data_IF_682098093717
#
_entry.id   IF_682098093717
#
_cell.length_a   1.000
_cell.length_b   1.000
_cell.length_c   1.000
_cell.angle_alpha   90.00
_cell.angle_beta   90.00
_cell.angle_gamma   90.00
#
_symmetry.space_group_name_H-M   'P 1'
#
loop_
_entity.id
_entity.type
_entity.pdbx_description
1 polymer ?
#
# COMPACT_ATOMS: atom_id res chain seq x y z
N UNK A 1 15.26 -83.13 36.35
CA UNK A 1 14.96 -81.71 36.52
C UNK A 1 16.35 -81.21 36.22
N UNK A 2 16.62 -80.92 35.15
CA UNK A 2 17.61 -79.76 34.59
C UNK A 2 17.82 -78.83 35.51
N UNK A 3 19.10 -78.01 35.50
CA UNK A 3 19.37 -76.76 36.22
C UNK A 3 18.95 -75.65 35.55
N UNK A 4 18.10 -74.67 35.84
CA UNK A 4 17.82 -73.68 35.47
C UNK A 4 19.02 -72.85 36.05
N UNK A 5 19.58 -72.52 34.21
CA UNK A 5 20.90 -70.91 34.22
C UNK A 5 20.47 -70.04 34.99
N UNK A 6 21.33 -69.79 36.14
CA UNK A 6 20.85 -67.96 36.38
C UNK A 6 21.63 -67.44 35.66
N UNK A 7 20.96 -66.24 35.33
CA UNK A 7 21.88 -64.95 33.90
C UNK A 7 22.85 -64.13 34.55
N UNK A 8 23.52 -63.90 33.55
CA UNK A 8 24.88 -63.33 34.24
C UNK A 8 24.94 -61.63 34.98
N UNK A 9 23.91 -61.12 35.08
CA UNK A 9 23.51 -60.21 35.19
C UNK A 9 23.94 -59.14 34.28
N UNK A 10 24.05 -58.25 35.02
CA UNK A 10 24.53 -56.56 34.02
C UNK A 10 25.90 -56.87 33.85
N UNK A 11 26.15 -57.07 32.43
CA UNK A 11 27.71 -56.92 32.01
C UNK A 11 27.76 -55.71 31.46
N UNK A 12 29.52 -55.20 32.43
CA UNK A 12 29.79 -53.90 31.73
C UNK A 12 30.47 -53.83 30.62
N UNK A 13 30.66 -54.00 29.57
CA UNK A 13 30.81 -53.62 28.07
C UNK A 13 31.52 -52.52 27.25
N UNK A 14 32.40 -52.44 26.81
CA UNK A 14 32.75 -51.37 26.17
C UNK A 14 32.34 -50.73 24.87
N UNK A 15 31.82 -49.13 25.03
CA UNK A 15 31.19 -48.91 24.22
C UNK A 15 31.34 -49.01 22.29
N UNK A 16 31.20 -50.12 21.87
CA UNK A 16 31.55 -50.32 20.60
C UNK A 16 30.28 -50.33 20.02
N UNK A 17 29.78 -50.97 18.07
CA UNK A 17 29.03 -50.77 17.68
C UNK A 17 27.78 -52.28 18.07
N UNK A 18 26.63 -52.26 18.76
CA UNK A 18 26.10 -53.48 18.82
C UNK A 18 25.35 -53.60 17.83
N UNK A 19 25.11 -55.14 17.73
CA UNK A 19 24.14 -55.32 16.39
C UNK A 19 23.11 -55.56 17.18
N UNK A 20 22.16 -55.26 18.13
CA UNK A 20 20.96 -55.06 18.91
C UNK A 20 19.97 -54.43 18.34
N UNK A 21 18.44 -55.08 18.17
CA UNK A 21 17.50 -54.00 17.03
C UNK A 21 16.81 -53.11 18.23
N UNK A 22 16.85 -53.21 19.63
CA UNK A 22 16.07 -52.92 20.66
C UNK A 22 16.17 -51.54 20.97
N UNK A 23 17.42 -50.90 20.63
CA UNK A 23 17.09 -49.31 20.84
C UNK A 23 15.93 -48.39 20.66
N UNK A 24 14.78 -48.32 19.56
CA UNK A 24 13.79 -47.51 19.50
C UNK A 24 13.03 -47.96 20.70
N UNK A 25 12.40 -49.00 21.02
CA UNK A 25 11.43 -48.85 22.28
C UNK A 25 12.57 -48.28 23.59
N UNK A 26 13.35 -48.21 23.40
CA UNK A 26 13.61 -47.60 25.50
C UNK A 26 13.27 -45.94 24.72
N UNK A 27 14.30 -45.46 23.79
CA UNK A 27 13.40 -44.22 23.45
C UNK A 27 12.36 -43.90 23.76
N UNK A 28 10.95 -44.70 23.14
CA UNK A 28 10.13 -44.37 23.37
C UNK A 28 9.93 -44.81 24.66
N UNK A 29 9.88 -45.72 25.54
CA UNK A 29 9.58 -45.86 26.64
C UNK A 29 10.26 -44.06 27.95
N UNK A 30 11.03 -43.91 27.37
CA UNK A 30 11.78 -42.38 27.80
C UNK A 30 11.16 -41.33 27.67
N UNK A 31 10.83 -41.20 26.44
CA UNK A 31 9.69 -40.32 25.88
C UNK A 31 8.67 -40.14 27.04
N UNK A 32 7.94 -41.41 26.99
CA UNK A 32 6.69 -41.66 27.70
C UNK A 32 6.51 -40.87 29.10
N UNK A 33 7.68 -41.48 29.76
CA UNK A 33 7.90 -41.55 31.14
C UNK A 33 8.29 -40.12 31.86
N UNK A 34 9.44 -39.34 31.07
CA UNK A 34 9.73 -37.72 31.20
C UNK A 34 8.78 -37.20 30.63
N UNK A 35 7.39 -36.96 29.62
CA UNK A 35 6.85 -36.25 29.64
C UNK A 35 6.97 -35.24 28.02
N UNK A 36 8.53 -35.73 28.00
CA UNK A 36 9.70 -34.90 26.97
C UNK A 36 9.44 -34.74 25.37
N UNK A 37 9.27 -34.07 24.77
CA UNK A 37 9.01 -33.98 23.65
C UNK A 37 9.93 -34.00 22.49
N UNK A 38 10.11 -35.10 22.13
CA UNK A 38 11.19 -36.08 21.08
C UNK A 38 11.14 -36.29 20.13
N UNK A 39 11.62 -36.01 19.04
CA UNK A 39 11.76 -36.50 17.46
C UNK A 39 13.37 -37.66 17.58
N UNK A 40 13.08 -38.84 16.99
CA UNK A 40 14.39 -39.39 17.00
C UNK A 40 14.04 -40.03 15.35
N UNK A 41 15.10 -39.57 14.96
CA UNK A 41 15.32 -40.43 13.66
C UNK A 41 16.48 -41.33 13.31
N UNK A 42 15.87 -42.08 12.64
CA UNK A 42 17.68 -43.68 12.73
C UNK A 42 17.76 -44.08 11.51
N UNK A 43 18.93 -43.39 10.75
CA UNK A 43 19.40 -43.83 9.46
C UNK A 43 20.04 -45.84 9.61
N UNK A 44 19.36 -46.65 9.73
CA UNK A 44 20.03 -47.85 9.44
C UNK A 44 21.41 -47.98 8.09
N UNK A 45 21.94 -49.06 8.66
CA UNK A 45 22.83 -49.36 7.66
C UNK A 45 22.27 -49.53 6.19
N UNK A 46 21.45 -50.34 5.99
CA UNK A 46 20.72 -50.79 4.65
C UNK A 46 19.90 -49.24 4.23
N UNK A 47 20.40 -48.49 4.81
CA UNK A 47 19.83 -46.85 4.02
C UNK A 47 18.14 -46.65 4.27
N UNK A 48 17.93 -47.55 5.31
CA UNK A 48 16.13 -46.72 5.58
C UNK A 48 16.43 -46.28 7.17
N UNK A 49 15.27 -45.21 6.69
CA UNK A 49 14.72 -44.57 7.75
C UNK A 49 14.17 -44.74 8.65
N UNK A 50 13.99 -45.02 9.93
CA UNK A 50 13.18 -45.13 10.88
C UNK A 50 12.97 -44.06 11.54
N UNK A 51 11.63 -43.32 12.04
CA UNK A 51 11.22 -42.11 12.65
C UNK A 51 10.36 -42.34 13.75
N UNK A 52 10.73 -41.89 14.95
CA UNK A 52 10.17 -41.83 16.05
C UNK A 52 9.70 -40.34 16.66
N UNK A 53 8.44 -39.93 17.17
CA UNK A 53 8.54 -38.83 17.51
C UNK A 53 6.84 -38.26 18.72
N UNK A 54 7.15 -37.90 19.57
CA UNK A 54 6.53 -37.73 20.47
C UNK A 54 6.07 -35.87 20.69
N UNK A 55 5.16 -35.22 20.21
CA UNK A 55 3.86 -35.98 19.39
C UNK A 55 4.26 -36.31 17.91
N UNK A 56 3.48 -36.75 17.15
CA UNK A 56 3.33 -37.58 16.33
C UNK A 56 4.32 -36.82 15.36
N UNK A 57 5.53 -37.75 14.37
CA UNK A 57 6.05 -36.57 13.59
C UNK A 57 5.40 -35.79 12.58
N UNK A 58 4.41 -36.58 12.30
CA UNK A 58 3.57 -35.27 11.14
C UNK A 58 2.84 -34.23 11.69
N UNK A 59 2.23 -34.07 13.18
CA UNK A 59 2.15 -32.92 13.95
C UNK A 59 3.39 -31.91 14.03
N UNK A 60 4.46 -31.93 13.63
CA UNK A 60 5.49 -32.07 14.12
C UNK A 60 6.09 -30.61 12.62
N UNK A 61 5.53 -32.01 11.98
CA UNK A 61 5.51 -31.06 10.52
C UNK A 61 4.79 -30.46 10.04
N UNK A 62 3.84 -30.47 10.36
CA UNK A 62 2.55 -29.50 10.23
C UNK A 62 2.61 -28.02 10.83
N UNK A 63 3.03 -28.27 12.14
CA UNK A 63 3.54 -27.27 12.61
C UNK A 63 4.52 -26.26 12.80
N UNK A 64 5.32 -26.86 11.80
CA UNK A 64 6.57 -25.93 10.72
C UNK A 64 6.05 -25.51 9.66
N UNK A 65 5.56 -25.85 8.82
CA UNK A 65 4.86 -25.68 7.70
C UNK A 65 3.78 -24.82 7.99
N UNK A 66 2.89 -24.56 9.78
CA UNK A 66 1.90 -23.27 9.91
C UNK A 66 2.75 -21.90 9.86
N UNK A 67 3.63 -22.31 10.79
CA UNK A 67 4.59 -21.01 11.42
C UNK A 67 5.38 -20.71 9.94
N UNK A 68 5.67 -21.17 8.86
CA UNK A 68 5.88 -20.92 7.85
C UNK A 68 4.94 -19.90 7.03
N UNK A 69 3.83 -20.96 6.87
CA UNK A 69 2.55 -20.15 6.35
C UNK A 69 2.08 -18.58 7.08
N UNK A 70 2.29 -18.89 8.35
CA UNK A 70 1.96 -17.47 9.22
C UNK A 70 2.67 -16.17 8.78
N UNK A 71 4.20 -16.66 8.98
CA UNK A 71 5.20 -15.93 8.53
C UNK A 71 5.17 -15.04 6.71
N UNK A 72 4.79 -15.80 6.21
CA UNK A 72 4.52 -15.21 4.94
C UNK A 72 2.93 -14.31 4.73
N UNK A 73 1.78 -15.04 5.51
CA UNK A 73 1.22 -14.71 5.58
C UNK A 73 0.73 -12.60 6.09
N UNK A 74 2.05 -12.85 7.61
CA UNK A 74 2.30 -11.49 8.08
C UNK A 74 3.04 -10.53 7.04
N UNK A 75 4.14 -11.08 5.79
CA UNK A 75 4.53 -10.68 5.06
C UNK A 75 3.59 -9.64 3.96
N UNK A 76 2.48 -11.07 3.51
CA UNK A 76 2.01 -10.28 2.56
C UNK A 76 1.02 -9.55 3.00
N UNK A 77 0.23 -9.22 4.12
CA UNK A 77 -0.63 -8.56 5.11
C UNK A 77 0.08 -7.50 5.25
N UNK A 78 1.74 -7.41 5.38
CA UNK A 78 2.19 -5.65 5.80
C UNK A 78 2.73 -4.71 4.43
N UNK A 79 2.68 -6.46 3.19
CA UNK A 79 2.47 -5.26 1.74
C UNK A 79 1.25 -5.03 1.41
N UNK A 80 0.37 -5.55 1.50
CA UNK A 80 -0.55 -5.05 1.10
C UNK A 80 -1.25 -3.69 1.72
N UNK A 81 -1.00 -3.62 3.11
CA UNK A 81 -1.41 -2.73 3.97
C UNK A 81 -0.63 -1.56 3.64
N UNK A 82 0.79 -1.47 2.80
CA UNK A 82 1.90 -0.86 2.60
C UNK A 82 1.09 -0.28 1.27
N UNK A 83 0.72 -0.82 0.26
CA UNK A 83 -0.19 -0.80 -1.30
C UNK A 83 -1.61 0.36 -1.17
N UNK A 84 -2.21 0.07 0.22
CA UNK A 84 -3.59 0.05 0.37
C UNK A 84 -3.11 1.88 0.93
N UNK A 85 -2.27 1.87 1.56
CA UNK A 85 -1.56 3.23 2.36
C UNK A 85 -1.18 4.10 0.79
N UNK A 86 -0.14 3.60 0.15
CA UNK A 86 0.33 4.13 -1.32
C UNK A 86 -1.64 4.64 -2.22
N UNK A 87 -2.48 3.88 -2.45
CA UNK A 87 -3.68 4.47 -2.92
C UNK A 87 -4.59 5.45 -2.20
N UNK A 88 -4.23 5.26 -0.79
CA UNK A 88 -4.84 7.03 -0.28
C UNK A 88 -4.54 7.85 -0.23
N UNK A 89 -3.00 7.97 -0.73
CA UNK A 89 -1.84 8.95 -0.37
C UNK A 89 -2.05 9.32 -2.02
N UNK A 90 -2.59 8.66 -3.15
CA UNK A 90 -2.56 9.23 -4.17
C UNK A 90 -4.36 9.47 -4.58
N UNK A 91 -5.06 9.29 -3.84
CA UNK A 91 -6.65 10.16 -4.07
C UNK A 91 -6.42 11.13 -3.37
N UNK A 92 -5.43 11.38 -2.03
CA UNK A 92 -5.86 12.95 -1.68
C UNK A 92 -5.12 13.84 -2.26
N UNK A 93 -3.80 13.00 -3.40
CA UNK A 93 -2.75 13.65 -4.55
C UNK A 93 -3.58 14.42 -5.46
N UNK A 94 -4.34 13.56 -5.60
CA UNK A 94 -5.83 13.44 -7.18
C UNK A 94 -6.12 14.79 -6.66
N UNK A 95 -7.07 14.58 -5.54
CA UNK A 95 -7.78 15.56 -5.07
C UNK A 95 -7.30 16.89 -5.00
N UNK A 96 -6.08 17.23 -4.14
CA UNK A 96 -4.96 18.73 -4.37
C UNK A 96 -5.30 19.10 -5.96
N UNK A 97 -4.53 18.00 -6.61
CA UNK A 97 -4.08 18.79 -8.18
C UNK A 97 -5.80 18.84 -8.83
N UNK A 98 -6.95 18.40 -8.68
CA UNK A 98 -8.05 18.84 -9.12
C UNK A 98 -8.26 20.49 -7.96
N UNK A 99 -8.56 19.94 -6.95
CA UNK A 99 -9.18 21.59 -6.54
C UNK A 99 -7.74 23.12 -7.07
N UNK A 100 -6.43 22.72 -7.10
CA UNK A 100 -5.84 23.38 -7.67
C UNK A 100 -6.24 23.67 -9.29
N UNK A 101 -6.47 22.62 -10.01
CA UNK A 101 -6.60 22.94 -11.59
C UNK A 101 -7.90 23.63 -11.66
N UNK A 102 -9.16 23.08 -10.68
CA UNK A 102 -10.24 24.01 -10.80
C UNK A 102 -10.06 25.99 -10.10
N UNK A 103 -9.26 26.02 -9.86
CA UNK A 103 -9.00 26.99 -8.82
C UNK A 103 -7.93 27.95 -9.98
N UNK A 104 -7.51 27.27 -10.91
CA UNK A 104 -6.66 27.86 -11.86
C UNK A 104 -7.36 28.48 -12.95
N UNK A 105 -8.85 26.98 -13.74
CA UNK A 105 -9.96 27.52 -14.85
C UNK A 105 -10.54 28.69 -13.50
N UNK A 106 -10.93 28.90 -12.65
CA UNK A 106 -12.07 29.95 -12.20
C UNK A 106 -11.28 31.28 -12.24
N UNK A 107 -9.84 31.42 -11.91
CA UNK A 107 -9.33 32.32 -12.24
C UNK A 107 -9.02 32.56 -13.54
N UNK A 108 -8.51 32.05 -14.59
CA UNK A 108 -8.56 32.05 -16.52
C UNK A 108 -10.46 32.62 -16.56
N UNK A 109 -11.15 32.22 -16.11
CA UNK A 109 -12.89 32.87 -16.13
C UNK A 109 -13.07 33.72 -15.77
N UNK A 110 -12.25 34.39 -14.87
CA UNK A 110 -12.25 35.78 -14.15
C UNK A 110 -11.64 36.52 -14.14
N UNK A 111 -10.26 36.55 -15.24
CA UNK A 111 -9.22 37.36 -16.13
C UNK A 111 -10.40 37.59 -17.50
N UNK A 112 -10.87 37.22 -18.31
CA UNK A 112 -11.49 36.96 -19.13
C UNK A 112 -12.91 37.74 -19.26
N UNK A 113 -13.24 37.69 -18.44
CA UNK A 113 -14.86 38.60 -17.87
C UNK A 113 -14.52 40.10 -17.44
N UNK A 114 -13.05 40.33 -16.53
CA UNK A 114 -12.54 41.55 -16.27
C UNK A 114 -12.18 42.66 -17.82
N UNK A 115 -11.32 41.50 -18.41
CA UNK A 115 -10.34 41.99 -19.51
C UNK A 115 -12.08 42.53 -20.43
N UNK A 116 -13.47 41.95 -20.87
CA UNK A 116 -14.60 42.43 -21.64
C UNK A 116 -14.99 43.50 -21.00
N UNK A 117 -15.13 43.87 -19.75
CA UNK A 117 -15.34 44.54 -18.91
C UNK A 117 -14.66 46.07 -18.89
N UNK A 118 -13.05 46.28 -18.91
CA UNK A 118 -12.49 47.43 -19.45
C UNK A 118 -12.58 47.12 -20.82
N UNK A 119 -12.80 46.32 -21.56
CA UNK A 119 -12.94 47.02 -23.15
C UNK A 119 -14.25 47.46 -23.84
N UNK A 120 -15.17 47.16 -22.60
CA UNK A 120 -16.41 47.54 -22.97
C UNK A 120 -16.60 49.10 -22.34
N UNK A 121 -15.90 49.54 -20.94
CA UNK A 121 -15.86 50.40 -20.39
C UNK A 121 -15.34 51.63 -21.27
N UNK A 122 -13.89 51.27 -21.51
CA UNK A 122 -13.04 52.01 -22.82
C UNK A 122 -14.61 52.65 -24.03
N UNK A 123 -14.70 51.57 -24.46
CA UNK A 123 -15.80 51.64 -25.79
C UNK A 123 -17.05 53.03 -25.29
N UNK A 124 -17.38 52.87 -24.04
CA UNK A 124 -18.54 53.60 -23.04
C UNK A 124 -17.94 55.18 -23.32
N UNK A 125 -16.44 55.10 -22.78
CA UNK A 125 -16.21 56.53 -22.35
C UNK A 125 -15.77 57.05 -24.36
N UNK A 126 -15.66 56.40 -24.84
CA UNK A 126 -14.96 56.62 -26.27
C UNK A 126 -16.88 57.38 -27.26
N UNK A 127 -17.98 56.32 -26.81
CA UNK A 127 -19.10 56.99 -27.07
C UNK A 127 -19.94 58.17 -27.02
N UNK A 128 -19.60 58.42 -25.04
CA UNK A 128 -19.60 59.86 -24.59
C UNK A 128 -18.47 60.52 -25.10
N UNK A 129 -17.57 60.73 -25.30
CA UNK A 129 -16.36 61.74 -25.63
C UNK A 129 -17.03 62.09 -27.46
N UNK A 130 -17.22 60.95 -28.45
CA UNK A 130 -17.95 61.16 -29.51
C UNK A 130 -19.42 61.76 -30.21
N UNK A 131 -20.69 61.36 -28.23
CA UNK A 131 -21.29 62.59 -28.41
C UNK A 131 -21.76 64.02 -27.85
N UNK A 132 -20.84 64.35 -26.56
CA UNK A 132 -20.17 65.14 -26.57
C UNK A 132 -19.12 66.47 -27.63
N UNK A 133 -19.00 65.94 -28.57
CA UNK A 133 -18.34 66.36 -30.01
C UNK A 133 -18.91 66.46 -30.90
N UNK A 134 -19.85 65.47 -31.36
CA UNK A 134 -21.03 66.16 -32.26
C UNK A 134 -21.78 67.23 -31.57
N UNK A 135 -22.47 66.85 -30.40
CA UNK A 135 -23.37 68.22 -29.60
C UNK A 135 -22.73 69.46 -29.89
N UNK A 136 -21.29 69.53 -29.80
CA UNK A 136 -20.50 70.83 -29.78
C UNK A 136 -21.09 71.26 -31.17
N UNK A 137 -20.25 70.40 -32.32
CA UNK A 137 -19.91 70.60 -33.33
C UNK A 137 -21.59 70.97 -34.12
N UNK A 138 -22.79 70.24 -33.44
CA UNK A 138 -23.79 71.19 -33.77
C UNK A 138 -24.28 72.24 -33.45
N UNK A 139 -24.13 72.78 -32.18
CA UNK A 139 -24.27 74.28 -31.43
C UNK A 139 -23.28 74.78 -32.03
N UNK A 140 -22.21 74.89 -32.57
CA UNK A 140 -21.01 75.95 -32.95
C UNK A 140 -22.09 75.97 -34.64
N UNK A 141 -22.31 75.37 -35.48
CA UNK A 141 -22.87 75.38 -36.55
C UNK A 141 -23.81 76.35 -36.72
N UNK A 142 -25.00 75.97 -35.76
CA UNK A 142 -26.02 76.29 -35.78
C UNK A 142 -25.78 77.88 -35.44
N UNK A 143 -25.40 78.49 -34.50
CA UNK A 143 -24.48 80.00 -33.96
C UNK A 143 -24.06 80.46 -35.60
N UNK A 144 -23.03 80.02 -35.88
CA UNK A 144 -22.19 80.36 -36.89
C UNK A 144 -23.57 81.01 -38.03
N UNK A 145 -24.66 79.26 -38.34
CA UNK A 145 -25.49 79.70 -39.15
C UNK A 145 -26.07 81.35 -39.15
N UNK A 146 -26.92 81.27 -37.73
CA UNK A 146 -27.40 82.97 -36.94
C UNK A 146 -26.74 83.83 -37.42
N UNK A 147 -25.40 84.08 -37.06
CA UNK A 147 -24.10 84.93 -37.27
C UNK A 147 -24.60 85.45 -38.71
N UNK A 148 -24.09 84.47 -39.49
CA UNK A 148 -24.07 84.42 -40.97
C UNK A 148 -25.52 85.32 -41.65
N UNK A 149 -26.57 84.87 -41.41
CA UNK A 149 -28.04 85.11 -41.15
C UNK A 149 -28.08 86.70 -41.20
N UNK A 150 -28.06 86.93 -40.05
CA UNK A 150 -27.57 88.18 -39.23
C UNK A 150 -27.05 89.08 -40.18
N UNK A 151 -25.52 89.28 -40.82
CA UNK A 151 -24.87 89.78 -41.52
C UNK A 151 -25.27 90.06 -43.24
N UNK A 152 -26.03 89.40 -43.40
CA UNK A 152 -26.44 89.28 -45.19
C UNK A 152 -28.19 90.01 -45.01
N UNK A 153 -28.62 90.14 -43.96
CA UNK A 153 -30.02 90.99 -43.90
C UNK A 153 -29.94 92.26 -43.32
#
# INVERSE_FOLDING_TARGET
>A
MAPMRKSKGRQKFEMTKMTKESNLQKACELCTLCGAKIVMIVFSLGKKVYSFGQPSIESIIDYANVRDLNMQLTQVLNQLECEMRHGEALIVMREANQAWYRWLKFLKLLLENLKKNVAMHADKHMMEALNLATFFSFETKEILFIVISLYYF
#
